data_IF_101856137204
#
_entry.id   IF_101856137204
#
_cell.length_a   1.000
_cell.length_b   1.000
_cell.length_c   1.000
_cell.angle_alpha   90.00
_cell.angle_beta   90.00
_cell.angle_gamma   90.00
#
_symmetry.space_group_name_H-M   'P 1'
#
loop_
_entity.id
_entity.type
_entity.pdbx_description
1 polymer ?
#
# COMPACT_ATOMS: atom_id res chain seq x y z
N UNK A 1 8.16 20.49 -14.72
CA UNK A 1 9.42 19.72 -15.44
C UNK A 1 9.85 18.51 -14.60
N UNK A 2 9.94 17.60 -15.04
CA UNK A 2 10.37 16.58 -14.23
C UNK A 2 11.43 17.10 -13.52
N UNK A 3 11.17 17.23 -12.28
CA UNK A 3 13.02 17.27 -11.23
C UNK A 3 13.04 16.17 -10.74
N UNK A 4 13.58 15.24 -11.90
CA UNK A 4 14.61 13.70 -11.80
C UNK A 4 15.79 14.43 -11.85
N UNK A 5 16.09 15.70 -12.09
CA UNK A 5 17.87 15.82 -12.20
C UNK A 5 18.69 16.91 -10.98
N UNK A 6 17.33 17.09 -10.34
CA UNK A 6 17.77 17.68 -8.68
C UNK A 6 17.79 16.86 -7.83
N UNK A 7 18.57 16.68 -7.12
CA UNK A 7 19.78 15.38 -5.89
C UNK A 7 18.40 15.96 -4.42
N UNK A 8 17.99 17.04 -4.73
CA UNK A 8 17.23 17.31 -3.03
C UNK A 8 15.95 17.19 -3.39
N UNK A 9 15.16 16.86 -4.33
CA UNK A 9 13.87 16.83 -4.47
C UNK A 9 12.97 16.51 -3.28
N UNK A 10 13.61 15.52 -2.53
CA UNK A 10 12.84 14.78 -1.71
C UNK A 10 13.80 15.09 -0.18
N UNK A 11 14.78 16.24 -0.47
CA UNK A 11 15.52 16.08 1.05
C UNK A 11 14.92 17.78 1.60
N UNK A 12 14.44 17.76 2.66
CA UNK A 12 14.31 18.69 3.55
C UNK A 12 15.47 19.19 4.47
N UNK A 13 15.61 20.72 4.98
CA UNK A 13 16.57 20.78 5.88
C UNK A 13 16.56 20.64 7.17
N UNK A 14 15.44 20.21 7.62
CA UNK A 14 14.40 19.72 9.12
C UNK A 14 13.81 17.79 8.70
N UNK A 15 14.31 17.15 10.01
CA UNK A 15 13.64 16.49 9.98
C UNK A 15 12.20 16.49 10.11
N UNK A 16 11.02 15.77 9.11
CA UNK A 16 9.95 15.36 8.68
C UNK A 16 9.32 15.22 10.17
N UNK A 17 7.88 16.17 10.17
CA UNK A 17 7.08 15.55 11.35
C UNK A 17 6.56 14.34 11.13
N UNK A 18 5.98 13.75 12.19
CA UNK A 18 5.01 12.47 11.90
C UNK A 18 3.98 12.98 10.58
N UNK A 19 3.08 13.91 10.45
CA UNK A 19 2.29 13.88 9.65
C UNK A 19 2.96 14.04 8.37
N UNK A 20 4.16 14.55 8.20
CA UNK A 20 4.70 14.77 6.73
C UNK A 20 5.23 13.24 6.25
N UNK A 21 5.91 12.94 7.33
CA UNK A 21 6.17 11.56 6.60
C UNK A 21 5.09 10.55 6.36
N UNK A 22 4.11 10.49 6.90
CA UNK A 22 2.56 10.11 6.48
C UNK A 22 2.94 10.26 5.25
N UNK A 23 2.63 11.75 4.39
CA UNK A 23 2.12 12.60 3.47
C UNK A 23 3.59 11.77 2.73
N UNK A 24 4.46 11.91 2.52
CA UNK A 24 5.81 11.05 2.10
C UNK A 24 5.58 9.64 1.89
N UNK A 25 5.30 8.95 2.97
CA UNK A 25 4.73 7.54 2.41
C UNK A 25 3.65 6.93 1.59
N UNK A 26 2.95 8.04 1.14
CA UNK A 26 1.56 8.25 0.49
C UNK A 26 1.97 8.47 -1.15
N UNK A 27 3.01 9.13 -0.98
CA UNK A 27 3.81 10.09 -2.49
C UNK A 27 4.84 8.41 -2.77
N UNK A 28 5.36 8.21 -1.91
CA UNK A 28 6.30 7.04 -1.94
C UNK A 28 5.27 5.68 -3.01
N UNK A 29 3.95 5.21 -1.96
CA UNK A 29 3.05 4.32 -2.38
C UNK A 29 2.15 4.95 -4.03
N UNK A 30 2.21 6.28 -4.20
CA UNK A 30 2.18 7.23 -5.63
C UNK A 30 3.00 6.72 -6.73
N UNK A 31 4.46 6.73 -6.34
CA UNK A 31 5.83 6.41 -6.81
C UNK A 31 5.47 4.84 -7.97
N UNK A 32 5.47 4.20 -6.69
CA UNK A 32 5.25 2.67 -6.65
C UNK A 32 4.48 2.21 -7.91
N UNK A 33 3.19 3.02 -7.78
CA UNK A 33 2.17 2.52 -8.87
C UNK A 33 2.21 3.34 -10.27
N UNK A 34 2.83 4.11 -10.15
CA UNK A 34 3.16 4.69 -11.19
C UNK A 34 4.23 4.16 -11.93
N UNK A 35 5.10 3.59 -10.99
CA UNK A 35 6.25 2.90 -11.93
C UNK A 35 5.86 1.59 -12.23
N UNK A 36 5.09 0.78 -11.89
CA UNK A 36 4.58 -0.48 -12.21
C UNK A 36 3.10 -0.28 -13.66
N UNK A 37 2.71 1.07 -13.98
CA UNK A 37 1.64 1.40 -14.72
C UNK A 37 2.85 1.75 -15.85
N UNK A 38 3.76 2.21 -15.94
CA UNK A 38 4.71 3.05 -16.84
C UNK A 38 5.47 1.66 -17.29
N UNK A 39 6.12 0.42 -16.62
CA UNK A 39 6.79 -0.68 -16.82
C UNK A 39 6.02 -1.55 -17.66
N UNK A 40 4.63 -1.86 -17.19
CA UNK A 40 3.81 -2.79 -17.89
C UNK A 40 3.20 -2.03 -19.26
N UNK A 41 2.92 -0.79 -19.64
CA UNK A 41 2.61 0.14 -20.42
C UNK A 41 4.29 -0.24 -21.63
N UNK A 42 5.02 -0.06 -21.26
CA UNK A 42 6.38 -0.38 -22.29
C UNK A 42 6.48 -2.00 -22.20
N UNK A 43 6.35 -2.92 -21.45
CA UNK A 43 6.60 -4.30 -21.91
C UNK A 43 5.00 -4.30 -22.73
N UNK A 44 4.03 -4.12 -22.97
CA UNK A 44 3.44 -3.86 -24.22
C UNK A 44 3.54 -3.28 -25.74
N UNK A 45 4.80 -1.79 -25.38
CA UNK A 45 4.62 -1.23 -26.13
C UNK A 45 6.23 -1.88 -27.07
N UNK A 46 6.78 -2.79 -26.42
CA UNK A 46 8.17 -3.30 -27.02
C UNK A 46 8.06 -4.36 -28.15
N UNK A 47 9.02 -5.09 -28.73
CA UNK A 47 9.40 -6.00 -29.61
C UNK A 47 10.38 -6.74 -28.43
N UNK A 48 11.33 -6.37 -28.31
CA UNK A 48 12.12 -6.93 -27.79
C UNK A 48 11.97 -7.44 -26.58
N UNK A 49 12.14 -8.96 -26.60
CA UNK A 49 11.71 -10.03 -25.64
C UNK A 49 12.48 -9.56 -24.18
N UNK A 50 14.09 -9.46 -24.02
CA UNK A 50 14.48 -9.04 -22.76
C UNK A 50 13.75 -8.13 -22.18
N UNK A 51 14.12 -6.73 -22.98
CA UNK A 51 13.47 -5.67 -22.61
C UNK A 51 11.53 -5.96 -21.63
N UNK A 52 10.90 -6.78 -22.49
CA UNK A 52 9.63 -7.18 -21.33
C UNK A 52 9.27 -7.77 -20.66
N UNK A 53 10.81 -8.70 -20.29
CA UNK A 53 10.96 -9.76 -19.41
C UNK A 53 11.27 -8.83 -18.20
N UNK A 54 11.92 -8.00 -18.44
CA UNK A 54 12.94 -7.18 -17.29
C UNK A 54 11.45 -5.87 -17.07
N UNK A 55 11.00 -5.32 -17.61
CA UNK A 55 9.86 -4.71 -17.51
C UNK A 55 8.66 -5.63 -16.12
N UNK A 56 8.19 -6.20 -16.55
CA UNK A 56 7.13 -7.27 -16.13
C UNK A 56 7.87 -7.91 -14.93
N UNK A 57 8.77 -8.21 -14.98
CA UNK A 57 9.68 -8.80 -13.56
C UNK A 57 9.77 -7.58 -12.44
N UNK A 58 10.39 -6.23 -12.73
CA UNK A 58 10.46 -5.12 -12.00
C UNK A 58 8.96 -5.02 -11.80
N UNK A 59 7.89 -4.74 -13.01
CA UNK A 59 6.14 -4.28 -12.58
C UNK A 59 5.89 -5.07 -11.47
N UNK A 60 5.97 -6.67 -11.26
CA UNK A 60 5.99 -7.47 -10.32
C UNK A 60 6.75 -7.12 -9.18
N UNK A 61 7.94 -6.66 -8.80
CA UNK A 61 8.85 -6.25 -7.88
C UNK A 61 8.16 -5.06 -6.81
N UNK A 62 7.35 -4.14 -7.68
CA UNK A 62 6.48 -2.99 -6.87
C UNK A 62 5.56 -3.17 -6.67
N UNK A 63 4.88 -3.86 -6.72
CA UNK A 63 3.52 -4.77 -5.85
C UNK A 63 4.18 -5.15 -4.69
N UNK A 64 5.25 -5.65 -4.41
CA UNK A 64 5.72 -6.16 -3.33
C UNK A 64 6.06 -4.41 -2.44
N UNK A 65 6.91 -3.83 -3.04
CA UNK A 65 7.07 -2.33 -2.69
C UNK A 65 5.64 -1.39 -2.11
N UNK A 66 4.72 -1.55 -2.51
CA UNK A 66 3.74 -1.11 -1.90
C UNK A 66 2.78 -1.81 -1.47
N UNK A 67 2.82 -3.01 -0.92
CA UNK A 67 2.76 -3.87 0.64
C UNK A 67 3.43 -3.55 1.58
N UNK A 68 4.93 -3.34 1.40
CA UNK A 68 5.57 -2.66 2.44
C UNK A 68 5.13 -1.15 2.61
N UNK A 69 5.43 -0.43 1.60
CA UNK A 69 4.52 0.82 1.79
C UNK A 69 3.34 1.23 3.13
N UNK A 70 2.29 0.30 2.64
CA UNK A 70 1.03 0.24 3.14
C UNK A 70 1.10 -0.44 4.16
N UNK A 71 2.00 -1.35 4.41
CA UNK A 71 1.85 -1.70 5.76
C UNK A 71 2.71 -0.75 6.98
N UNK A 72 3.78 -0.20 6.47
CA UNK A 72 4.42 1.51 7.01
C UNK A 72 3.41 2.49 7.11
N UNK A 73 2.24 2.62 6.41
CA UNK A 73 1.54 3.88 6.12
C UNK A 73 0.39 3.31 7.29
N UNK A 74 -0.12 2.10 7.39
CA UNK A 74 -1.36 1.62 8.99
C UNK A 74 -0.11 1.82 9.89
N UNK A 75 0.99 1.57 10.16
CA UNK A 75 1.88 1.41 11.55
C UNK A 75 1.98 2.96 11.98
N UNK A 76 1.74 4.38 10.72
CA UNK A 76 2.07 5.80 10.72
C UNK A 76 1.02 5.87 11.33
N UNK A 77 -0.20 5.88 10.56
CA UNK A 77 -1.40 6.13 11.03
C UNK A 77 -2.88 5.54 11.30
N UNK A 78 -3.09 4.76 11.96
CA UNK A 78 -3.65 4.19 12.49
C UNK A 78 -5.14 4.07 12.37
N UNK A 79 -5.69 5.58 12.68
CA UNK A 79 -6.80 5.60 11.80
C UNK A 79 -6.86 5.97 10.11
N UNK A 80 -6.61 6.34 9.76
CA UNK A 80 -6.15 5.93 8.10
C UNK A 80 -6.24 4.25 7.78
N UNK A 81 -5.93 3.31 8.44
CA UNK A 81 -5.55 2.00 8.47
C UNK A 81 -7.28 1.42 9.14
N UNK A 82 -7.69 2.16 9.83
CA UNK A 82 -9.41 1.75 9.80
C UNK A 82 -10.17 2.37 8.51
N UNK A 83 -9.57 3.38 8.22
CA UNK A 83 -10.51 3.65 6.75
C UNK A 83 -10.14 2.51 6.02
N UNK A 84 -8.71 2.11 5.85
CA UNK A 84 -8.34 1.06 4.66
C UNK A 84 -9.23 0.16 5.01
N UNK A 85 -9.35 -0.36 6.32
CA UNK A 85 -10.18 -1.99 6.48
C UNK A 85 -12.08 -1.64 6.21
N UNK A 86 -12.82 -0.34 6.47
CA UNK A 86 -13.85 -0.25 6.00
C UNK A 86 -14.44 -0.52 4.64
N UNK A 87 -12.98 0.22 3.87
CA UNK A 87 -13.22 0.55 2.13
C UNK A 87 -13.04 -0.90 1.79
N UNK A 88 -12.38 -2.13 2.32
CA UNK A 88 -12.46 -3.45 2.09
C UNK A 88 -13.90 -3.74 2.46
N UNK A 89 -14.45 -3.57 3.90
CA UNK A 89 -15.60 -4.25 4.12
C UNK A 89 -17.08 -4.13 2.94
N UNK A 90 -16.78 -2.48 2.42
CA UNK A 90 -17.58 -1.87 1.60
C UNK A 90 -17.57 -2.70 -0.01
N UNK A 91 -16.36 -2.86 -0.49
CA UNK A 91 -15.85 -4.06 -1.46
C UNK A 91 -17.27 -5.42 -1.41
N UNK A 92 -16.54 -6.04 -0.24
CA UNK A 92 -17.14 -7.27 0.23
C UNK A 92 -18.63 -7.30 1.02
N UNK A 93 -19.02 -6.22 0.57
CA UNK A 93 -20.70 -5.85 0.40
C UNK A 93 -21.46 -5.85 -0.73
N UNK A 94 -20.45 -5.06 -1.92
CA UNK A 94 -20.82 -5.25 -3.15
C UNK A 94 -21.01 -6.25 -3.85
N UNK A 95 -19.61 -7.16 -3.46
CA UNK A 95 -19.77 -8.78 -3.84
C UNK A 95 -20.68 -9.43 -3.67
N UNK A 96 -21.05 -9.67 -2.65
CA UNK A 96 -22.24 -10.68 -1.85
C UNK A 96 -23.73 -9.85 -2.47
N UNK A 97 -23.97 -8.94 -2.99
CA UNK A 97 -25.26 -8.03 -3.41
C UNK A 97 -25.38 -8.94 -5.09
N UNK A 98 -23.80 -9.09 -5.60
CA UNK A 98 -23.80 -9.26 -7.01
C UNK A 98 -23.84 -10.69 -6.72
N UNK A 99 -23.83 -11.59 -5.72
CA UNK A 99 -23.84 -13.00 -5.75
C UNK A 99 -22.45 -13.93 -5.88
N UNK A 100 -21.40 -12.96 -5.56
CA UNK A 100 -20.21 -13.40 -5.81
C UNK A 100 -19.88 -14.02 -4.28
N UNK A 101 -19.02 -15.56 -4.45
CA UNK A 101 -18.55 -16.18 -3.28
C UNK A 101 -17.82 -15.50 -2.73
N UNK A 102 -18.06 -15.57 -1.25
CA UNK A 102 -17.18 -15.23 -0.17
C UNK A 102 -16.03 -15.61 0.28
N UNK A 103 -15.21 -16.54 -0.30
CA UNK A 103 -14.30 -16.88 -0.06
C UNK A 103 -13.24 -16.06 -1.35
N UNK A 104 -13.60 -15.93 -2.17
CA UNK A 104 -13.18 -14.45 -2.56
C UNK A 104 -12.38 -13.22 -1.98
N UNK A 105 -13.57 -12.82 -1.23
CA UNK A 105 -13.14 -11.69 -0.31
C UNK A 105 -12.41 -12.32 0.73
N UNK A 106 -12.78 -13.53 1.28
CA UNK A 106 -11.51 -13.54 2.23
C UNK A 106 -10.09 -13.41 2.16
N UNK A 107 -9.37 -13.37 0.82
CA UNK A 107 -8.56 -13.22 -0.29
C UNK A 107 -8.00 -11.91 -0.46
N UNK A 108 -8.74 -10.93 -0.10
CA UNK A 108 -8.59 -9.84 -0.35
C UNK A 108 -7.56 -8.91 0.86
N UNK A 109 -6.59 -7.89 0.23
CA UNK A 109 -5.99 -7.60 1.42
C UNK A 109 -6.35 -6.51 2.33
N UNK A 110 -6.44 -6.49 3.69
CA UNK A 110 -7.09 -6.30 4.64
C UNK A 110 -7.72 -6.91 5.59
N UNK A 111 -8.25 -8.21 4.96
CA UNK A 111 -9.58 -9.15 5.54
C UNK A 111 -8.81 -9.78 6.68
N UNK A 112 -7.40 -9.85 6.50
CA UNK A 112 -6.87 -10.66 7.81
C UNK A 112 -6.82 -8.96 9.18
N UNK A 113 -6.75 -7.96 8.29
CA UNK A 113 -6.53 -6.98 10.00
C UNK A 113 -8.27 -6.91 10.80
N UNK A 114 -9.13 -7.06 10.06
CA UNK A 114 -10.24 -7.30 11.03
C UNK A 114 -10.81 -8.72 11.54
N UNK A 115 -10.02 -9.77 11.89
CA UNK A 115 -9.78 -10.40 12.37
C UNK A 115 -9.36 -10.67 13.90
N UNK A 116 -8.26 -9.64 13.88
CA UNK A 116 -7.43 -9.09 15.59
C UNK A 116 -8.50 -7.80 16.28
N UNK A 117 -9.61 -8.25 16.55
CA UNK A 117 -10.45 -7.59 17.56
C UNK A 117 -9.37 -7.99 19.12
N UNK A 118 -8.32 -8.72 18.94
CA UNK A 118 -8.16 -9.67 19.97
C UNK A 118 -6.82 -8.76 20.51
N UNK A 119 -6.09 -7.50 19.32
CA UNK A 119 -5.19 -6.69 20.40
C UNK A 119 -5.74 -5.45 21.01
N UNK A 120 -6.78 -4.83 21.20
CA UNK A 120 -7.28 -3.61 21.94
C UNK A 120 -7.38 -4.56 23.68
N UNK A 121 -7.78 -5.86 23.64
CA UNK A 121 -8.14 -6.55 24.91
C UNK A 121 -6.63 -6.52 25.40
N UNK A 122 -5.69 -7.02 24.89
CA UNK A 122 -4.39 -7.47 25.20
C UNK A 122 -3.59 -6.08 25.78
N UNK A 123 -3.26 -4.80 24.87
CA UNK A 123 -2.69 -3.48 25.06
C UNK A 123 -3.05 -3.12 26.01
N UNK A 124 -4.36 -3.23 26.92
CA UNK A 124 -4.88 -2.53 28.03
C UNK A 124 -4.70 -3.28 29.09
N UNK A 125 -4.85 -4.60 28.93
CA UNK A 125 -4.35 -5.28 30.29
C UNK A 125 -2.88 -4.81 30.43
N UNK A 126 -1.96 -4.90 29.68
CA UNK A 126 -0.52 -4.68 29.98
C UNK A 126 -0.20 -3.30 30.58
N UNK A 127 -0.98 -2.66 30.70
CA UNK A 127 -1.08 -1.24 30.98
C UNK A 127 -1.13 -0.93 32.71
N UNK A 128 -2.06 -1.92 33.33
CA UNK A 128 -2.30 -2.25 34.67
C UNK A 128 -1.59 -2.86 35.98
N UNK A 129 0.00 -3.18 35.08
CA UNK A 129 1.01 -3.66 35.64
C UNK A 129 2.53 -2.79 35.47
N UNK A 130 2.45 -1.73 36.11
CA UNK A 130 3.63 -1.07 36.39
C UNK A 130 3.17 0.51 37.46
#
# INVERSE_FOLDING_TARGET
MPELANPFVANVPRTMTKQELVQAVRVELTGELEAQMLYEAHAVATDDEVARKVFLDIADEEKEHMGELLALLQYLDPAEAGHLAEGVGEVEGMMAELGIDKSVADDLMGSSIRNDTGTQEELESGRSSK
#
